data_IF_577352139514
#
_entry.id   IF_577352139514
#
_cell.length_a   1.000
_cell.length_b   1.000
_cell.length_c   1.000
_cell.angle_alpha   90.00
_cell.angle_beta   90.00
_cell.angle_gamma   90.00
#
_symmetry.space_group_name_H-M   'P 1'
#
loop_
_entity.id
_entity.type
_entity.pdbx_description
1 polymer ?
#
# COMPACT_ATOMS: atom_id res chain seq x y z
N UNK A 1 24.32 -7.26 -16.62
CA UNK A 1 23.73 -6.26 -15.71
C UNK A 1 23.20 -6.25 -14.66
N UNK A 2 24.27 -7.54 -13.36
CA UNK A 2 23.64 -7.91 -12.12
C UNK A 2 22.83 -6.87 -11.09
N UNK A 3 21.69 -6.27 -11.41
CA UNK A 3 20.78 -5.70 -10.51
C UNK A 3 21.29 -6.06 -8.96
N UNK A 4 22.02 -5.46 -8.43
CA UNK A 4 22.33 -5.58 -6.81
C UNK A 4 21.06 -5.22 -6.16
N UNK A 5 20.50 -6.39 -5.43
CA UNK A 5 19.45 -6.31 -5.03
C UNK A 5 19.44 -5.61 -3.74
N UNK A 6 19.16 -4.62 -3.60
CA UNK A 6 18.74 -3.46 -2.50
C UNK A 6 18.37 -2.26 -2.63
N UNK A 7 17.29 -1.88 -4.10
CA UNK A 7 16.63 -0.58 -4.04
C UNK A 7 15.04 -1.42 -3.76
N UNK A 8 14.69 -0.76 -2.52
CA UNK A 8 13.63 -1.30 -1.80
C UNK A 8 12.74 0.20 -2.75
N UNK A 9 11.78 -0.34 -3.42
CA UNK A 9 11.00 0.71 -4.09
C UNK A 9 10.19 1.14 -2.97
N UNK A 10 9.96 2.74 -2.73
CA UNK A 10 9.19 4.10 -2.18
C UNK A 10 7.80 3.25 -2.80
N UNK A 11 6.97 3.03 -2.16
CA UNK A 11 5.38 2.98 -2.43
C UNK A 11 4.42 3.30 -1.08
N UNK A 12 3.93 4.43 -1.45
CA UNK A 12 2.84 4.98 -0.48
C UNK A 12 1.78 4.02 -0.46
N UNK A 13 1.10 3.16 -1.75
CA UNK A 13 0.18 2.71 -1.49
C UNK A 13 -0.16 1.82 -2.62
N UNK A 14 -0.73 0.42 -2.52
CA UNK A 14 -0.69 -0.86 -3.99
C UNK A 14 -0.92 0.19 -5.50
N UNK A 15 -1.81 0.95 -4.97
CA UNK A 15 -2.49 1.49 -6.14
C UNK A 15 -1.62 2.46 -7.04
N UNK A 16 -0.47 3.06 -6.05
CA UNK A 16 0.19 4.10 -6.62
C UNK A 16 1.33 2.57 -7.40
N UNK A 17 1.86 1.68 -6.65
CA UNK A 17 2.67 1.19 -7.70
C UNK A 17 2.10 1.17 -8.75
N UNK A 18 0.91 0.38 -9.22
CA UNK A 18 0.11 -0.15 -9.96
C UNK A 18 0.29 0.94 -11.03
N UNK A 19 -0.27 2.54 -10.56
CA UNK A 19 -0.28 3.46 -11.82
C UNK A 19 0.78 4.02 -12.07
N UNK A 20 2.20 3.88 -11.32
CA UNK A 20 3.64 3.88 -11.82
C UNK A 20 3.56 2.77 -12.68
N UNK A 21 3.28 1.75 -12.90
CA UNK A 21 3.76 0.88 -13.91
C UNK A 21 2.66 1.12 -15.09
N UNK A 22 1.45 1.99 -14.93
CA UNK A 22 0.58 2.07 -16.37
C UNK A 22 1.51 3.21 -16.90
N UNK A 23 1.85 4.05 -16.00
CA UNK A 23 2.41 5.15 -16.95
C UNK A 23 3.82 5.22 -17.48
N UNK A 24 4.72 3.75 -16.93
CA UNK A 24 6.06 3.34 -17.38
C UNK A 24 5.25 2.53 -18.64
N UNK A 25 4.07 1.67 -19.11
CA UNK A 25 3.83 1.00 -19.93
C UNK A 25 3.15 2.21 -20.96
N UNK A 26 2.35 2.67 -20.29
CA UNK A 26 2.00 3.87 -21.37
C UNK A 26 2.77 4.68 -22.62
N UNK A 27 4.37 5.18 -21.52
CA UNK A 27 5.54 5.65 -22.51
C UNK A 27 5.57 4.83 -23.39
N UNK A 28 6.45 2.99 -22.96
CA UNK A 28 6.74 2.31 -23.80
C UNK A 28 5.78 1.92 -24.58
N UNK A 29 4.40 2.00 -24.82
CA UNK A 29 3.41 2.16 -25.69
C UNK A 29 3.52 3.52 -26.94
N UNK A 30 4.10 4.72 -26.06
CA UNK A 30 3.31 6.14 -26.81
C UNK A 30 4.67 6.66 -26.79
N UNK A 31 6.48 6.16 -27.72
CA UNK A 31 7.48 6.52 -27.45
C UNK A 31 7.85 8.19 -27.79
N UNK A 32 6.80 8.51 -28.70
CA UNK A 32 7.07 10.12 -29.19
C UNK A 32 6.08 10.79 -28.13
N UNK A 33 5.80 10.55 -26.92
CA UNK A 33 5.15 10.95 -26.63
C UNK A 33 6.45 12.06 -25.09
N UNK A 34 6.06 13.14 -25.95
CA UNK A 34 7.64 14.26 -25.32
C UNK A 34 6.40 14.80 -23.85
N UNK A 35 5.66 14.77 -23.49
CA UNK A 35 5.03 15.28 -22.31
C UNK A 35 4.48 14.51 -21.78
N UNK A 36 5.19 14.61 -20.32
CA UNK A 36 4.13 14.12 -18.87
C UNK A 36 2.93 14.52 -18.78
N UNK A 37 1.91 12.86 -18.83
CA UNK A 37 0.39 13.22 -18.63
C UNK A 37 0.14 13.63 -17.14
N UNK A 38 -0.09 15.10 -17.17
CA UNK A 38 -0.09 16.20 -15.84
C UNK A 38 -1.50 15.17 -15.00
N UNK A 39 -2.01 14.12 -15.33
CA UNK A 39 -3.22 13.15 -14.67
C UNK A 39 -3.23 12.19 -15.48
N UNK A 40 -3.69 10.86 -14.19
CA UNK A 40 -3.81 9.75 -14.61
C UNK A 40 -5.10 9.56 -15.51
N UNK A 41 -6.05 10.22 -15.50
CA UNK A 41 -7.12 10.37 -16.58
C UNK A 41 -6.98 10.20 -17.94
N UNK A 42 -5.48 10.78 -18.46
CA UNK A 42 -5.06 10.10 -19.81
C UNK A 42 -4.64 9.46 -20.20
N UNK A 43 -3.92 8.24 -19.26
CA UNK A 43 -3.28 7.15 -19.01
C UNK A 43 -4.67 5.91 -19.13
N UNK A 44 -5.96 6.50 -18.31
CA UNK A 44 -6.69 5.96 -18.07
C UNK A 44 -7.67 5.67 -19.46
N UNK A 45 -7.83 6.98 -19.95
CA UNK A 45 -8.56 7.19 -21.28
C UNK A 45 -7.68 6.34 -23.04
N UNK A 46 -6.34 6.49 -22.60
CA UNK A 46 -5.76 5.65 -23.43
C UNK A 46 -6.20 3.96 -23.45
N UNK A 47 -5.97 3.27 -22.02
CA UNK A 47 -6.26 1.75 -21.98
C UNK A 47 -8.10 1.69 -22.16
N UNK A 48 -8.66 2.40 -22.13
CA UNK A 48 -9.99 2.29 -22.18
C UNK A 48 -10.34 2.56 -23.94
N UNK A 49 -9.49 2.93 -24.46
CA UNK A 49 -10.04 3.32 -25.92
C UNK A 49 -8.91 1.79 -26.02
N UNK A 50 -8.68 1.20 -25.50
CA UNK A 50 -8.35 -0.13 -26.85
C UNK A 50 -9.29 -1.10 -26.82
N UNK A 51 -9.34 -2.04 -27.71
CA UNK A 51 -10.19 -3.25 -27.64
C UNK A 51 -10.25 -3.79 -26.48
N UNK A 52 -11.49 -4.37 -26.22
CA UNK A 52 -12.59 -5.14 -24.75
C UNK A 52 -12.27 -6.48 -25.29
N UNK A 53 -12.08 -7.05 -26.22
CA UNK A 53 -11.60 -8.60 -26.39
C UNK A 53 -11.12 -9.50 -25.60
N UNK A 54 -10.02 -8.82 -25.49
CA UNK A 54 -8.92 -9.23 -24.43
C UNK A 54 -8.85 -8.45 -23.35
N UNK A 55 -7.71 -8.68 -22.67
CA UNK A 55 -7.28 -7.82 -21.01
C UNK A 55 -6.12 -7.49 -21.99
N UNK A 56 -5.65 -6.02 -22.07
CA UNK A 56 -4.22 -5.76 -22.64
C UNK A 56 -3.00 -6.96 -22.12
N UNK A 57 -2.97 -7.18 -21.23
CA UNK A 57 -1.70 -8.70 -20.74
C UNK A 57 -1.73 -9.88 -21.52
N UNK A 58 -3.45 -10.27 -22.11
CA UNK A 58 -3.58 -11.00 -22.96
C UNK A 58 -3.51 -10.94 -24.57
N UNK A 59 -2.63 -9.86 -24.90
CA UNK A 59 -2.79 -9.74 -26.02
C UNK A 59 -1.44 -9.65 -26.61
N UNK A 60 -0.83 -9.96 -27.72
CA UNK A 60 0.59 -9.93 -28.21
C UNK A 60 1.39 -8.88 -27.59
N UNK A 61 0.96 -7.61 -27.58
CA UNK A 61 1.85 -6.41 -27.06
C UNK A 61 1.97 -6.45 -25.47
N UNK A 62 0.79 -6.99 -25.15
CA UNK A 62 1.01 -7.13 -23.50
C UNK A 62 1.61 -7.81 -22.98
N UNK A 63 1.74 -9.30 -23.72
CA UNK A 63 2.60 -10.57 -22.90
C UNK A 63 3.60 -10.06 -22.51
N UNK A 64 4.75 -8.74 -22.90
CA UNK A 64 5.94 -8.56 -22.56
C UNK A 64 5.98 -7.69 -21.25
N UNK A 65 4.70 -6.84 -20.78
CA UNK A 65 4.50 -6.54 -19.89
C UNK A 65 4.12 -7.33 -18.23
N UNK A 66 3.32 -8.49 -18.47
CA UNK A 66 2.98 -9.36 -17.24
C UNK A 66 3.64 -9.74 -16.17
N UNK A 67 5.08 -10.08 -16.03
CA UNK A 67 6.18 -9.22 -14.97
C UNK A 67 6.03 -8.11 -14.18
N UNK A 68 5.81 -6.99 -14.53
CA UNK A 68 5.60 -5.73 -14.01
C UNK A 68 4.48 -5.79 -13.54
N UNK A 69 3.38 -6.20 -13.79
CA UNK A 69 2.38 -6.10 -13.00
C UNK A 69 2.20 -7.16 -11.83
N UNK A 70 3.08 -8.38 -12.22
CA UNK A 70 2.83 -9.06 -11.40
C UNK A 70 3.46 -8.92 -9.43
N UNK A 71 4.36 -7.43 -9.75
CA UNK A 71 4.64 -6.89 -8.28
C UNK A 71 3.34 -6.23 -7.75
N UNK A 72 2.61 -6.45 -8.45
CA UNK A 72 1.49 -5.19 -7.78
C UNK A 72 0.92 -6.34 -6.88
N UNK A 73 0.73 -6.28 -5.54
CA UNK A 73 -0.19 -6.84 -4.80
C UNK A 73 -1.95 -6.44 -4.35
N UNK A 74 -2.62 -7.09 -5.94
CA UNK A 74 -3.97 -6.43 -6.09
C UNK A 74 -4.64 -7.02 -4.90
N UNK A 75 -4.59 -7.74 -4.00
CA UNK A 75 -5.23 -7.79 -2.83
C UNK A 75 -5.30 -6.94 -2.08
N UNK A 76 -4.22 -6.02 -1.89
CA UNK A 76 -4.01 -4.84 -0.85
C UNK A 76 -4.49 -3.67 -1.54
N UNK A 77 -5.18 -3.52 -2.52
CA UNK A 77 -5.88 -2.45 -3.63
C UNK A 77 -7.55 -2.76 -2.59
N UNK A 78 -7.78 -2.55 -1.52
CA UNK A 78 -9.25 -2.68 -0.92
C UNK A 78 -10.29 -1.23 -0.89
N UNK A 79 -9.90 0.03 -1.66
CA UNK A 79 -10.49 1.21 -1.94
C UNK A 79 -11.33 0.77 -3.60
N UNK A 80 -12.63 0.63 -3.26
CA UNK A 80 -13.45 0.08 -4.57
C UNK A 80 -13.44 1.24 -5.91
N UNK A 81 -13.03 2.70 -5.36
CA UNK A 81 -12.66 3.31 -6.74
C UNK A 81 -11.52 3.13 -7.36
N UNK A 82 -10.42 2.66 -7.04
CA UNK A 82 -9.63 2.17 -7.18
C UNK A 82 -9.48 0.85 -8.26
N UNK A 83 -10.04 0.05 -7.52
CA UNK A 83 -10.83 -1.41 -8.23
C UNK A 83 -11.63 -0.81 -9.77
N UNK A 84 -12.42 -0.39 -9.64
CA UNK A 84 -13.17 0.25 -10.64
C UNK A 84 -12.42 1.09 -11.79
N UNK A 85 -11.22 1.37 -11.65
CA UNK A 85 -10.37 1.92 -12.32
C UNK A 85 -9.60 0.76 -12.66
N UNK A 86 -8.84 0.41 -12.16
CA UNK A 86 -8.42 -1.16 -13.03
C UNK A 86 -9.01 -1.69 -13.66
N UNK A 87 -10.59 -1.76 -13.13
CA UNK A 87 -11.28 -2.62 -14.03
C UNK A 87 -11.81 -2.33 -15.12
N UNK A 88 -11.90 -0.60 -15.48
CA UNK A 88 -12.32 -0.31 -16.59
C UNK A 88 -11.28 -0.34 -17.55
N UNK A 89 -10.06 -0.18 -17.02
CA UNK A 89 -9.09 0.00 -18.34
C UNK A 89 -8.54 -1.02 -18.83
N UNK A 90 -9.11 -2.27 -17.81
CA UNK A 90 -9.05 -3.75 -18.77
C UNK A 90 -7.51 -4.34 -19.03
N UNK A 91 -6.11 -3.70 -18.10
CA UNK A 91 -5.29 -3.89 -18.18
C UNK A 91 -4.84 -5.10 -18.11
N UNK A 92 -5.80 -5.57 -17.03
CA UNK A 92 -5.36 -6.72 -16.75
C UNK A 92 -6.70 -7.53 -16.62
N UNK A 93 -6.08 -9.51 -16.68
CA UNK A 93 -7.01 -10.28 -16.93
C UNK A 93 -8.71 -9.85 -15.63
N UNK A 94 -9.68 -10.06 -16.21
CA UNK A 94 -10.60 -10.28 -15.72
C UNK A 94 -10.91 -11.25 -14.34
N UNK A 95 -10.17 -12.31 -14.38
CA UNK A 95 -10.25 -13.35 -13.25
C UNK A 95 -9.36 -12.69 -11.92
N UNK A 96 -8.37 -12.13 -12.28
CA UNK A 96 -7.51 -11.31 -11.40
C UNK A 96 -8.43 -10.23 -10.76
N UNK A 97 -9.30 -9.98 -11.26
CA UNK A 97 -10.22 -8.89 -10.78
C UNK A 97 -11.58 -9.67 -9.17
N UNK A 98 -11.67 -10.80 -10.55
CA UNK A 98 -13.00 -11.65 -9.51
C UNK A 98 -12.60 -12.12 -8.40
N UNK A 99 -10.96 -12.66 -8.16
CA UNK A 99 -10.10 -13.33 -7.45
C UNK A 99 -10.08 -12.11 -6.49
N UNK A 100 -9.57 -11.08 -6.93
CA UNK A 100 -9.32 -10.05 -5.45
C UNK A 100 -10.71 -9.44 -4.74
N UNK A 101 -11.73 -9.88 -5.64
CA UNK A 101 -13.03 -9.28 -4.51
C UNK A 101 -13.63 -10.74 -3.94
N UNK A 102 -13.05 -11.89 -4.43
CA UNK A 102 -13.72 -12.70 -3.68
C UNK A 102 -13.20 -12.79 -2.57
N UNK A 103 -11.49 -12.78 -2.32
CA UNK A 103 -10.55 -12.59 -1.45
C UNK A 103 -11.16 -11.45 -0.36
N UNK A 104 -11.58 -10.08 -1.05
CA UNK A 104 -12.00 -8.99 -0.16
C UNK A 104 -13.05 -9.49 0.34
N UNK A 105 -14.22 -10.10 0.21
CA UNK A 105 -15.37 -10.53 0.55
C UNK A 105 -15.34 -11.72 1.66
N UNK A 106 -14.30 -12.66 1.33
CA UNK A 106 -14.16 -13.47 2.17
C UNK A 106 -13.46 -12.90 3.51
N UNK A 107 -12.26 -11.81 2.94
CA UNK A 107 -11.95 -11.31 4.49
C UNK A 107 -12.88 -10.36 5.39
N UNK A 108 -13.89 -9.86 4.52
CA UNK A 108 -15.16 -9.35 5.61
C UNK A 108 -15.82 -10.17 6.00
N UNK A 109 -16.39 -11.20 5.36
CA UNK A 109 -16.77 -12.23 6.34
C UNK A 109 -16.53 -12.89 7.57
N UNK A 110 -14.86 -13.20 7.45
CA UNK A 110 -13.91 -13.52 8.49
C UNK A 110 -13.34 -12.64 9.19
N UNK A 111 -14.39 -11.30 9.50
CA UNK A 111 -14.47 -10.48 10.30
C UNK A 111 -12.67 -9.19 10.36
N UNK A 112 -12.33 -9.28 8.88
CA UNK A 112 -11.42 -8.68 8.67
C UNK A 112 -9.98 -9.40 8.29
N UNK A 113 -10.14 -10.84 8.73
CA UNK A 113 -8.85 -11.50 7.93
C UNK A 113 -8.62 -11.98 6.94
N UNK A 114 -7.17 -11.36 6.67
CA UNK A 114 -6.81 -11.59 5.32
C UNK A 114 -6.11 -13.20 5.27
N UNK A 115 -6.70 -14.13 4.22
CA UNK A 115 -6.51 -14.95 3.77
C UNK A 115 -4.31 -15.40 3.93
N UNK A 116 -4.51 -16.45 4.94
CA UNK A 116 -3.19 -16.93 4.74
C UNK A 116 -2.47 -17.31 3.85
N UNK A 117 -1.60 -16.24 3.44
CA UNK A 117 -0.40 -16.44 2.42
C UNK A 117 1.16 -16.57 3.20
N UNK A 118 1.32 -18.16 2.72
CA UNK A 118 2.28 -18.52 2.87
C UNK A 118 3.65 -17.71 3.01
N UNK A 119 3.69 -16.70 2.73
CA UNK A 119 5.12 -15.51 2.77
C UNK A 119 4.84 -14.09 3.60
N UNK A 120 5.13 -13.53 4.30
CA UNK A 120 4.81 -12.27 4.84
C UNK A 120 4.68 -11.35 3.83
N UNK A 121 6.05 -11.45 2.93
CA UNK A 121 6.14 -10.52 1.57
C UNK A 121 5.30 -10.61 0.71
N UNK A 122 5.00 -11.66 0.58
CA UNK A 122 3.73 -11.45 -0.97
C UNK A 122 2.47 -11.63 -0.32
N UNK A 123 2.12 -11.56 1.11
CA UNK A 123 1.19 -11.88 1.85
C UNK A 123 0.55 -10.44 2.28
N UNK A 124 1.74 -9.22 2.58
CA UNK A 124 1.47 -8.00 3.06
C UNK A 124 0.86 -6.83 2.09
N UNK A 125 0.30 -5.86 3.06
CA UNK A 125 0.18 -4.67 2.02
C UNK A 125 1.15 -3.59 2.00
N UNK A 126 1.95 -2.91 1.20
CA UNK A 126 2.31 -2.00 1.00
C UNK A 126 1.90 -0.69 1.44
N UNK A 127 2.20 0.31 2.24
CA UNK A 127 2.10 1.50 2.33
C UNK A 127 2.71 2.32 3.23
N UNK A 128 3.16 3.68 2.97
CA UNK A 128 4.23 4.27 3.66
C UNK A 128 3.85 5.96 3.01
N UNK A 129 5.14 6.56 3.65
CA UNK A 129 4.71 8.14 3.63
C UNK A 129 5.98 8.31 3.19
N UNK A 130 5.91 9.76 2.63
CA UNK A 130 7.73 10.52 2.93
C UNK A 130 7.94 11.30 4.09
N UNK A 131 8.70 11.64 4.34
CA UNK A 131 9.34 12.85 5.53
C UNK A 131 10.01 13.76 4.48
N UNK A 132 9.11 14.94 4.12
CA UNK A 132 9.54 16.11 3.62
C UNK A 132 10.31 16.82 4.41
N UNK A 133 11.78 18.04 4.24
CA UNK A 133 12.30 18.74 4.75
C UNK A 133 12.14 19.76 5.52
N UNK A 134 10.59 20.25 5.37
CA UNK A 134 9.87 20.71 6.68
C UNK A 134 9.02 20.12 7.70
N UNK A 135 9.14 18.99 7.79
CA UNK A 135 9.00 17.49 9.12
C UNK A 135 7.26 18.07 9.09
N UNK A 136 6.70 18.60 8.01
CA UNK A 136 5.29 18.29 7.66
C UNK A 136 5.06 16.73 6.89
N UNK A 137 3.91 15.84 7.88
CA UNK A 137 3.69 14.66 7.19
C UNK A 137 2.40 15.04 7.44
N UNK A 138 1.75 14.32 6.38
CA UNK A 138 0.11 13.64 6.07
C UNK A 138 0.11 12.82 6.60
N UNK A 139 -0.93 12.69 7.70
CA UNK A 139 -0.77 11.08 8.22
C UNK A 139 -1.70 10.09 6.68
N UNK A 140 -0.75 9.15 6.94
CA UNK A 140 -1.32 8.16 5.83
C UNK A 140 -2.22 6.94 6.24
N UNK A 141 -3.59 7.01 6.59
CA UNK A 141 -4.34 5.89 7.05
C UNK A 141 -4.66 4.92 6.04
N UNK A 142 -3.93 3.46 6.76
CA UNK A 142 -4.52 2.17 5.62
C UNK A 142 -5.77 1.50 5.93
N UNK A 143 -6.84 1.61 4.79
CA UNK A 143 -8.10 0.86 5.60
C UNK A 143 -7.99 -0.85 5.35
N UNK A 144 -8.07 -1.43 5.71
CA UNK A 144 -8.39 -2.73 6.35
C UNK A 144 -9.31 -3.85 6.17
N UNK A 145 -10.09 -3.88 5.46
CA UNK A 145 -11.45 -4.78 6.04
C UNK A 145 -12.00 -4.47 7.58
N UNK A 146 -12.46 -3.09 7.74
CA UNK A 146 -12.73 -2.54 8.79
C UNK A 146 -11.72 -2.19 9.63
N UNK A 147 -10.56 -2.41 9.24
CA UNK A 147 -9.55 -1.61 10.70
C UNK A 147 -8.87 -0.65 9.89
N UNK A 148 -8.70 0.26 10.89
CA UNK A 148 -7.68 1.55 10.13
C UNK A 148 -6.65 1.67 10.94
N UNK A 149 -5.66 1.96 10.82
CA UNK A 149 -4.44 2.10 11.08
C UNK A 149 -3.60 3.29 10.35
N UNK A 150 -2.67 3.96 11.25
CA UNK A 150 -1.81 5.10 11.31
C UNK A 150 -0.75 4.86 10.92
N UNK A 151 0.33 4.94 10.27
CA UNK A 151 1.75 5.34 10.41
C UNK A 151 2.26 6.56 10.79
N UNK A 152 2.48 6.56 11.96
CA UNK A 152 3.66 7.96 13.00
C UNK A 152 4.61 7.90 12.88
N UNK A 153 5.32 9.12 13.36
CA UNK A 153 6.17 9.68 13.69
C UNK A 153 6.55 10.69 14.60
N UNK A 154 7.20 10.53 15.43
CA UNK A 154 7.63 11.18 16.84
C UNK A 154 8.94 11.67 16.64
N UNK A 155 8.95 13.11 16.13
CA UNK A 155 10.48 13.67 16.52
C UNK A 155 11.04 14.08 18.34
N UNK A 156 11.46 12.89 17.92
CA UNK A 156 12.12 13.27 19.68
C UNK A 156 13.94 13.54 19.59
N UNK A 157 13.96 14.82 20.16
CA UNK A 157 15.22 15.53 19.73
C UNK A 157 15.62 15.40 18.35
N UNK A 158 17.16 14.59 17.90
CA UNK A 158 17.01 14.45 16.32
C UNK A 158 17.34 13.36 15.97
N UNK A 159 16.16 12.21 16.54
CA UNK A 159 15.72 10.61 16.54
C UNK A 159 14.58 11.26 15.81
N UNK A 160 14.18 10.50 14.69
CA UNK A 160 12.46 9.76 14.31
C UNK A 160 12.04 8.73 14.80
N UNK A 161 10.80 8.50 15.23
CA UNK A 161 10.37 7.53 16.02
C UNK A 161 9.03 6.89 15.41
N UNK A 162 9.31 6.09 14.40
CA UNK A 162 8.13 5.43 14.15
C UNK A 162 7.42 4.58 14.63
N UNK A 163 6.02 4.29 14.36
CA UNK A 163 5.38 3.30 15.10
C UNK A 163 3.88 3.53 13.87
N UNK A 164 3.38 2.36 14.28
CA UNK A 164 2.01 2.12 13.73
C UNK A 164 0.84 2.06 15.23
N UNK A 165 -0.30 2.95 14.78
CA UNK A 165 -1.82 3.02 15.44
C UNK A 165 -2.69 3.12 15.39
N UNK A 166 -3.09 2.31 15.65
CA UNK A 166 -4.94 1.47 15.43
C UNK A 166 -5.27 2.94 15.73
N UNK A 167 -6.62 3.40 14.73
CA UNK A 167 -7.37 4.72 14.92
C UNK A 167 -8.79 4.06 15.22
N UNK A 168 -9.74 4.87 16.22
CA UNK A 168 -10.97 4.87 16.42
C UNK A 168 -11.53 5.12 15.42
N UNK A 169 -13.26 5.19 15.42
CA UNK A 169 -13.74 6.01 14.77
C UNK A 169 -14.29 7.44 15.33
N UNK A 170 -14.26 7.94 16.14
CA UNK A 170 -13.81 8.87 16.81
C UNK A 170 -12.86 9.81 16.94
N UNK A 171 -11.64 9.39 16.38
CA UNK A 171 -10.13 10.08 15.94
C UNK A 171 -10.47 11.40 14.57
N UNK A 172 -10.09 12.80 14.92
CA UNK A 172 -10.38 13.45 14.47
C UNK A 172 -9.52 12.91 12.77
N UNK A 173 -7.80 12.38 12.72
CA UNK A 173 -7.66 11.86 11.41
C UNK A 173 -8.33 11.18 10.87
N UNK A 174 -9.31 10.71 11.15
CA UNK A 174 -10.34 10.48 9.76
C UNK A 174 -11.25 11.12 9.49
N UNK A 175 -11.37 11.51 7.69
CA UNK A 175 -12.02 12.36 7.05
C UNK A 175 -13.58 12.21 7.79
N UNK A 176 -14.57 12.85 7.02
CA UNK A 176 -15.79 12.47 7.58
C UNK A 176 -16.10 11.04 6.56
N UNK A 177 -15.77 11.22 5.70
CA UNK A 177 -16.00 9.98 4.36
C UNK A 177 -15.68 8.98 5.10
N UNK A 178 -13.83 8.81 5.32
CA UNK A 178 -13.63 7.78 6.32
C UNK A 178 -14.15 7.28 7.52
N UNK A 179 -15.19 8.12 8.28
CA UNK A 179 -15.59 7.98 9.73
C UNK A 179 -17.32 7.74 9.20
N UNK A 180 -18.38 8.36 8.40
CA UNK A 180 -19.45 7.55 8.68
C UNK A 180 -19.76 6.60 7.24
N UNK A 181 -18.69 7.03 6.15
CA UNK A 181 -19.29 6.25 4.81
C UNK A 181 -18.37 4.77 4.64
N UNK A 182 -17.20 4.33 5.69
CA UNK A 182 -17.15 2.82 5.55
C UNK A 182 -16.78 2.26 6.69
N UNK A 183 -17.09 1.04 6.50
CA UNK A 183 -17.30 0.06 8.27
C UNK A 183 -16.03 0.38 9.11
N UNK A 184 -16.68 0.14 10.41
CA UNK A 184 -15.94 0.39 11.10
C UNK A 184 -15.86 -1.25 12.06
N UNK A 185 -14.51 -1.80 12.33
CA UNK A 185 -14.68 -3.07 12.81
C UNK A 185 -14.51 -2.48 14.14
N UNK A 186 -15.87 -3.25 15.44
CA UNK A 186 -15.65 -2.79 16.57
C UNK A 186 -14.82 -3.92 17.28
N UNK A 187 -14.27 -4.73 17.13
CA UNK A 187 -13.30 -6.04 17.42
C UNK A 187 -12.24 -5.28 18.57
N UNK A 188 -12.59 -5.82 19.76
CA UNK A 188 -11.27 -5.16 21.37
C UNK A 188 -10.13 -5.61 20.81
N UNK A 189 -10.48 -6.38 19.53
CA UNK A 189 -8.33 -6.44 19.83
C UNK A 189 -7.54 -7.10 18.59
N UNK A 190 -6.95 -6.53 17.73
CA UNK A 190 -6.52 -7.10 16.54
C UNK A 190 -5.04 -7.65 16.12
N UNK A 191 -4.76 -8.97 16.06
CA UNK A 191 -3.14 -8.93 16.18
C UNK A 191 -2.87 -8.46 14.36
N UNK A 192 -1.49 -8.24 14.60
CA UNK A 192 -1.10 -7.58 13.44
C UNK A 192 -0.04 -8.06 13.26
N UNK A 193 0.86 -8.58 12.02
CA UNK A 193 2.14 -8.62 11.70
C UNK A 193 2.53 -7.66 10.89
N UNK A 194 3.57 -7.00 11.23
CA UNK A 194 4.18 -6.01 10.67
C UNK A 194 5.36 -6.40 10.37
N UNK A 195 5.99 -5.24 9.13
CA UNK A 195 7.40 -4.45 9.43
C UNK A 195 7.64 -3.14 8.42
N UNK A 196 8.39 -2.43 9.02
CA UNK A 196 8.79 -1.34 8.57
C UNK A 196 10.25 -0.71 8.82
N UNK A 197 10.21 -0.86 7.27
CA UNK A 197 11.35 -0.52 6.56
C UNK A 197 11.55 1.08 6.43
N UNK A 198 12.55 1.50 6.68
CA UNK A 198 12.76 3.07 7.06
C UNK A 198 14.21 3.46 5.95
N UNK A 199 14.04 4.08 4.82
CA UNK A 199 15.14 4.14 3.91
C UNK A 199 15.65 5.79 4.18
N UNK A 200 16.73 5.78 4.52
CA UNK A 200 17.56 7.31 4.78
C UNK A 200 18.43 7.73 3.90
N UNK A 201 18.42 8.58 3.29
CA UNK A 201 19.28 9.49 2.36
C UNK A 201 20.17 10.54 3.17
N UNK A 202 21.21 10.08 3.79
CA UNK A 202 21.99 10.81 4.46
C UNK A 202 23.40 11.04 2.87
N UNK A 203 24.09 11.96 3.02
CA UNK A 203 25.03 12.62 2.41
C UNK A 203 24.62 12.05 0.86
N UNK A 204 23.79 11.74 0.08
CA UNK A 204 23.45 11.00 -0.78
C UNK A 204 23.63 9.68 -1.33
N UNK A 205 23.96 9.01 0.14
CA UNK A 205 23.90 7.80 0.38
C UNK A 205 22.70 6.96 0.87
N UNK A 206 21.87 5.74 0.43
CA UNK A 206 20.61 5.52 0.83
C UNK A 206 21.05 4.99 2.45
N UNK A 207 20.36 4.78 3.39
CA UNK A 207 20.83 3.70 4.09
C UNK A 207 19.15 2.94 4.52
N UNK A 208 19.52 1.98 4.47
CA UNK A 208 18.09 1.26 4.67
C UNK A 208 18.01 0.66 6.56
N UNK A 209 17.13 0.81 7.12
CA UNK A 209 16.45 0.27 8.29
C UNK A 209 15.51 -0.42 8.20
N UNK A 210 15.46 -1.51 9.31
CA UNK A 210 13.89 -2.69 8.82
C UNK A 210 13.92 -2.94 10.33
N UNK A 211 12.30 -3.37 10.96
CA UNK A 211 12.51 -3.62 12.30
C UNK A 211 12.75 -5.46 12.06
N UNK A 212 12.40 -5.60 10.73
CA UNK A 212 12.19 -7.00 10.89
C UNK A 212 10.44 -7.29 10.64
N UNK A 213 10.47 -8.78 10.76
CA UNK A 213 8.57 -9.04 10.74
C UNK A 213 8.28 -9.09 12.65
N UNK A 214 7.69 -8.23 13.11
CA UNK A 214 6.88 -8.78 14.42
C UNK A 214 5.30 -8.35 14.32
N UNK A 215 5.05 -8.99 15.34
CA UNK A 215 3.41 -9.08 15.54
C UNK A 215 3.23 -8.08 16.99
N UNK A 216 2.34 -7.38 16.65
CA UNK A 216 1.23 -6.62 17.92
C UNK A 216 0.19 -6.64 18.04
N UNK A 217 -0.63 -6.91 19.12
CA UNK A 217 -1.85 -6.84 18.94
C UNK A 217 -2.81 -5.54 19.57
N UNK A 218 -3.32 -4.88 18.66
CA UNK A 218 -3.61 -3.51 18.78
C UNK A 218 -5.58 -3.64 19.09
N UNK A 219 -5.46 -3.11 20.57
CA UNK A 219 -6.88 -2.97 21.15
C UNK A 219 -7.67 -1.63 20.96
N UNK A 220 -8.66 -1.61 20.40
CA UNK A 220 -9.73 -0.78 21.12
C UNK A 220 -10.13 0.56 22.07
N UNK A 221 -9.72 -0.12 23.10
CA UNK A 221 -10.04 0.55 24.86
C UNK A 221 -8.90 1.01 24.87
N UNK A 222 -7.47 0.56 24.64
CA UNK A 222 -6.63 1.81 25.02
C UNK A 222 -6.06 2.87 24.65
N UNK A 223 -6.23 4.22 24.83
CA UNK A 223 -7.01 5.58 24.65
C UNK A 223 -5.88 5.48 23.37
N UNK A 224 -4.09 5.19 23.28
CA UNK A 224 -3.69 5.02 22.18
C UNK A 224 -2.83 3.54 22.04
N UNK A 225 -3.42 2.72 20.95
CA UNK A 225 -3.02 1.37 21.02
C UNK A 225 -1.67 1.38 19.62
N UNK A 226 -0.41 1.49 20.13
CA UNK A 226 0.36 2.00 19.54
C UNK A 226 1.84 0.36 19.37
N UNK A 227 1.79 0.08 18.26
CA UNK A 227 3.29 -0.38 17.75
C UNK A 227 4.45 -0.19 18.58
N UNK A 228 5.35 -0.96 19.13
CA UNK A 228 7.18 -0.62 19.67
C UNK A 228 7.44 0.17 18.60
N UNK A 229 8.18 1.37 19.21
CA UNK A 229 8.40 2.17 18.34
C UNK A 229 10.03 1.68 17.82
N UNK A 230 9.94 2.03 16.23
CA UNK A 230 11.33 2.16 15.82
C UNK A 230 11.62 3.19 16.05
N UNK A 231 12.88 3.05 16.83
CA UNK A 231 13.61 4.28 16.85
C UNK A 231 15.08 3.85 16.20
N UNK A 232 15.99 4.70 15.37
CA UNK A 232 17.09 5.25 14.86
C UNK A 232 16.91 5.54 13.62
N UNK A 233 16.59 6.39 13.44
CA UNK A 233 16.15 7.81 12.34
C UNK A 233 16.99 8.68 12.45
N UNK A 234 18.12 9.14 12.51
CA UNK A 234 18.76 10.40 12.51
C UNK A 234 19.09 11.21 11.50
N UNK A 235 18.55 12.45 11.47
CA UNK A 235 18.87 13.17 10.33
C UNK A 235 17.83 13.05 8.97
N UNK A 236 17.02 12.58 8.83
CA UNK A 236 16.37 12.02 7.50
C UNK A 236 15.31 12.42 7.03
N UNK A 237 15.62 12.47 5.83
CA UNK A 237 14.14 12.53 4.59
C UNK A 237 13.79 10.96 4.12
N UNK A 238 12.96 10.48 5.16
CA UNK A 238 12.88 9.34 5.15
C UNK A 238 11.92 8.64 4.42
N UNK A 239 11.94 7.55 3.83
CA UNK A 239 10.85 6.66 3.59
C UNK A 239 10.29 5.37 4.31
N UNK A 240 9.27 5.70 4.99
CA UNK A 240 9.03 4.61 5.92
C UNK A 240 7.83 4.09 5.10
N UNK A 241 7.86 2.36 4.73
CA UNK A 241 7.29 1.18 4.00
C UNK A 241 6.80 0.58 5.74
N UNK A 242 5.59 0.45 5.95
CA UNK A 242 4.55 -0.35 6.79
C UNK A 242 4.04 -1.40 5.89
N UNK A 243 4.05 -2.52 6.41
CA UNK A 243 3.45 -3.72 5.77
C UNK A 243 2.77 -4.84 6.87
N UNK A 244 1.36 -4.47 6.59
CA UNK A 244 0.69 -4.78 7.53
C UNK A 244 0.11 -6.31 7.09
N UNK A 245 0.22 -7.13 7.65
CA UNK A 245 -0.46 -8.43 7.89
C UNK A 245 -1.53 -8.29 8.69
N UNK A 246 -3.39 -9.17 8.43
CA UNK A 246 -4.55 -9.01 9.28
C UNK A 246 -4.76 -10.41 9.68
N UNK A 247 -3.85 -11.35 10.32
CA UNK A 247 -3.82 -12.54 10.94
C UNK A 247 -4.58 -12.88 11.99
N UNK A 248 -6.05 -13.49 12.41
CA UNK A 248 -5.64 -14.47 13.32
C UNK A 248 -5.36 -15.43 13.87
N UNK A 249 -5.19 -15.89 15.27
CA UNK A 249 -5.26 -17.38 15.36
C UNK A 249 -5.93 -17.73 16.44
N UNK A 250 -6.93 -18.85 15.56
CA UNK A 250 -8.26 -19.48 16.59
C UNK A 250 -7.00 -20.64 17.53
N UNK A 251 -6.82 -20.06 18.83
CA UNK A 251 -7.14 -21.31 19.62
C UNK A 251 -7.78 -20.74 20.54
#
# INVERSE_FOLDING_TARGET
MTLQSNLCLFTDSEFSVYQTICYWTYFQLNPDCQIFPYSFSTVMAFFNGLTKQLSFLETEEGLQYQHLFSVVRFHGITNAIHLHHIRTMNIVPRSLIVDVLSQHFDSLNCGGDMLSISEFESASIRWGLVINYRDVYDPEVVFLFGFYFNLKIDKIENTYHLYIERLRPSESTLTFRESERHTFSLRSERIVTYSITATSLHHRVPTTYKTGVLSHTFRMEEKHSRSQYFAGLKGVHAVPRAVINCSQSMF
#
